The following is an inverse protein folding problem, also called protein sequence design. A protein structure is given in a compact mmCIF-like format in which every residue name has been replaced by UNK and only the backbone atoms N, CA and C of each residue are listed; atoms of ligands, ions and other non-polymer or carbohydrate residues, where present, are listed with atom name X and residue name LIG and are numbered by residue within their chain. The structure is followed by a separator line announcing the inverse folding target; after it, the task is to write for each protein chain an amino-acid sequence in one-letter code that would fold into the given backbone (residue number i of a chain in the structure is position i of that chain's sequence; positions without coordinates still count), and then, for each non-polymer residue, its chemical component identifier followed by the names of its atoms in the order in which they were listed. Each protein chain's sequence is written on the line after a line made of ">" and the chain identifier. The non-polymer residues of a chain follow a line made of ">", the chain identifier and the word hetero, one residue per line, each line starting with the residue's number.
data_IF_571274451361
#
_entry.id   IF_571274451361
#
_cell.length_a   1.000
_cell.length_b   1.000
_cell.length_c   1.000
_cell.angle_alpha   90.00
_cell.angle_beta   90.00
_cell.angle_gamma   90.00
#
_symmetry.space_group_name_H-M   'P 1'
#
loop_
_entity.id
_entity.type
_entity.pdbx_description
1 polymer ?
#
# COMPACT_ATOMS: atom_id res chain seq x y z
N UNK A 1 -51.95 -16.88 14.91
CA UNK A 1 -51.09 -16.58 13.91
C UNK A 1 -51.26 -15.15 14.59
N UNK A 2 -50.23 -14.69 15.06
CA UNK A 2 -49.64 -12.98 16.35
C UNK A 2 -49.11 -12.20 15.50
N UNK A 3 -49.33 -11.24 14.93
CA UNK A 3 -48.46 -10.26 14.13
C UNK A 3 -47.62 -9.41 15.66
N UNK A 4 -46.57 -9.68 15.93
CA UNK A 4 -45.67 -9.20 16.18
C UNK A 4 -44.88 -7.99 15.54
N UNK A 5 -44.95 -6.33 15.88
CA UNK A 5 -44.52 -5.78 15.70
C UNK A 5 -43.43 -4.93 16.05
N UNK A 6 -42.13 -5.03 15.66
CA UNK A 6 -40.54 -5.01 16.48
C UNK A 6 -40.21 -3.27 15.82
N UNK A 7 -40.20 -1.95 17.12
CA UNK A 7 -39.94 -0.99 16.77
C UNK A 7 -38.42 -0.77 16.57
N UNK A 8 -37.79 0.32 16.17
CA UNK A 8 -36.10 0.58 15.86
C UNK A 8 -35.93 1.70 16.90
N UNK A 9 -35.16 1.12 17.83
CA UNK A 9 -34.85 2.24 18.69
C UNK A 9 -33.31 2.81 18.52
N UNK A 10 -32.70 3.76 18.19
CA UNK A 10 -31.91 4.89 18.70
C UNK A 10 -30.94 4.04 18.45
N UNK A 11 -30.00 4.84 17.25
CA UNK A 11 -28.51 4.70 16.58
C UNK A 11 -27.65 5.59 16.57
N UNK A 12 -28.34 6.89 17.79
CA UNK A 12 -27.58 8.28 18.37
C UNK A 12 -26.53 8.15 19.73
N UNK A 13 -26.30 7.12 19.70
CA UNK A 13 -25.18 7.35 21.93
C UNK A 13 -24.13 7.11 21.45
N UNK A 14 -23.28 6.57 20.16
CA UNK A 14 -21.79 6.09 20.01
C UNK A 14 -21.26 7.18 19.33
N UNK A 15 -21.01 8.07 19.35
CA UNK A 15 -20.04 9.06 18.38
C UNK A 15 -19.67 10.45 19.41
N UNK A 16 -19.46 9.90 20.72
CA UNK A 16 -19.36 11.49 21.85
C UNK A 16 -17.84 10.96 22.72
N UNK A 17 -17.36 9.41 22.49
CA UNK A 17 -16.65 8.90 23.30
C UNK A 17 -14.95 8.68 22.55
N UNK A 18 -14.94 9.24 21.50
CA UNK A 18 -13.67 8.93 20.82
C UNK A 18 -12.56 10.60 20.67
N UNK A 19 -12.86 11.25 21.31
CA UNK A 19 -12.50 13.19 21.35
C UNK A 19 -11.50 13.17 22.83
N UNK A 20 -11.20 12.70 23.33
CA UNK A 20 -10.15 12.71 24.53
C UNK A 20 -9.33 11.97 24.75
N UNK A 21 -8.63 11.41 23.86
CA UNK A 21 -7.57 10.31 23.74
C UNK A 21 -6.50 10.55 23.59
N UNK A 22 -6.65 12.17 23.05
CA UNK A 22 -5.21 13.02 21.85
C UNK A 22 -4.27 13.76 22.95
N UNK A 23 -4.39 13.60 23.90
CA UNK A 23 -3.45 14.79 24.31
C UNK A 23 -2.14 14.26 25.78
N UNK A 24 -1.68 13.37 25.28
CA UNK A 24 -0.32 13.04 26.42
C UNK A 24 0.27 12.73 25.02
N UNK A 25 1.49 13.06 24.92
CA UNK A 25 3.05 13.02 24.90
C UNK A 25 3.79 13.49 23.53
N UNK A 26 4.20 14.73 25.03
CA UNK A 26 5.22 15.78 23.90
C UNK A 26 6.48 16.31 24.99
N UNK A 27 7.47 15.68 24.97
CA UNK A 27 8.99 16.06 25.54
C UNK A 27 9.53 15.58 25.87
N UNK A 28 10.66 14.89 24.62
CA UNK A 28 12.12 14.59 24.81
C UNK A 28 12.77 15.81 24.26
N UNK A 29 13.28 16.18 25.24
CA UNK A 29 14.19 17.37 24.95
C UNK A 29 15.42 16.64 24.36
N UNK A 30 15.96 17.39 23.06
CA UNK A 30 17.15 16.67 22.55
C UNK A 30 18.03 18.02 23.12
N UNK A 31 19.39 17.24 23.79
CA UNK A 31 20.27 17.85 24.44
C UNK A 31 21.72 18.17 23.23
N UNK A 32 21.75 19.14 22.54
CA UNK A 32 22.77 19.19 21.56
C UNK A 32 23.50 20.34 22.90
N UNK A 33 24.94 19.25 23.01
CA UNK A 33 26.01 19.53 23.62
C UNK A 33 27.01 19.99 22.46
N UNK A 34 27.31 21.23 21.97
CA UNK A 34 28.30 21.96 20.79
C UNK A 34 29.66 21.82 21.84
N UNK A 35 30.57 21.83 21.39
CA UNK A 35 31.99 21.80 22.27
C UNK A 35 32.59 22.78 23.10
N UNK A 36 33.67 22.36 23.79
CA UNK A 36 34.66 22.74 23.90
C UNK A 36 36.25 22.26 24.27
N UNK A 37 36.69 21.78 23.39
CA UNK A 37 38.11 21.22 23.22
C UNK A 37 38.84 22.02 24.40
N UNK A 38 39.91 22.28 25.18
CA UNK A 38 40.79 22.43 25.62
C UNK A 38 42.08 21.49 26.33
N UNK A 39 42.55 21.29 25.13
CA UNK A 39 43.87 20.69 25.09
C UNK A 39 45.15 20.86 26.30
N UNK A 40 44.73 20.58 27.28
CA UNK A 40 45.79 20.45 28.76
C UNK A 40 47.25 19.49 28.07
N UNK A 41 47.92 20.25 27.65
CA UNK A 41 49.06 19.47 27.62
C UNK A 41 50.30 19.24 28.71
N UNK A 42 49.81 17.94 29.76
CA UNK A 42 50.53 17.21 30.85
C UNK A 42 51.59 16.51 29.98
N UNK A 43 53.16 17.11 29.92
CA UNK A 43 54.15 15.98 29.74
C UNK A 43 54.55 16.21 31.19
N UNK A 44 54.12 14.37 31.47
CA UNK A 44 54.75 13.61 32.70
C UNK A 44 55.35 12.73 31.80
N UNK A 45 55.94 12.85 31.35
CA UNK A 45 57.26 11.63 30.97
C UNK A 45 57.67 10.89 32.61
N UNK A 46 57.41 9.65 32.58
CA UNK A 46 58.63 8.83 33.26
C UNK A 46 57.67 8.99 35.49
N UNK A 47 57.28 7.98 35.54
CA UNK A 47 57.42 7.22 36.54
C UNK A 47 56.13 6.14 36.78
N UNK A 48 55.43 5.02 36.17
CA UNK A 48 54.70 4.41 36.50
C UNK A 48 54.66 2.61 35.45
N UNK A 49 55.96 2.41 35.76
CA UNK A 49 56.38 0.94 35.44
C UNK A 49 56.52 0.42 36.81
N UNK A 50 55.60 -0.37 37.63
CA UNK A 50 55.66 -1.14 38.36
C UNK A 50 54.20 -1.76 38.90
N UNK A 51 54.24 -3.30 38.60
CA UNK A 51 53.52 -4.11 38.29
C UNK A 51 51.77 -4.41 38.43
N UNK A 52 51.52 -4.39 36.47
CA UNK A 52 50.77 -4.58 35.56
C UNK A 52 50.86 -6.28 35.59
N UNK A 53 50.93 -7.14 35.97
CA UNK A 53 50.76 -8.45 36.23
C UNK A 53 51.16 -9.09 34.51
N UNK A 54 51.94 -10.37 34.41
CA UNK A 54 52.19 -10.40 33.57
C UNK A 54 51.15 -11.45 32.25
N UNK A 55 49.72 -10.78 33.01
CA UNK A 55 48.63 -11.54 32.57
C UNK A 55 47.06 -10.54 32.07
N UNK A 56 47.97 -9.29 32.20
CA UNK A 56 47.24 -8.16 31.76
C UNK A 56 46.74 -8.06 29.95
N UNK A 57 45.73 -8.30 29.98
CA UNK A 57 45.07 -7.83 28.25
C UNK A 57 44.56 -6.43 28.57
N UNK A 58 45.46 -5.28 27.91
CA UNK A 58 44.66 -3.99 27.34
C UNK A 58 43.98 -4.07 26.62
N UNK A 59 42.81 -3.11 27.35
CA UNK A 59 41.42 -3.07 27.07
C UNK A 59 41.10 -2.73 25.46
N UNK A 60 42.26 -2.13 24.72
CA UNK A 60 42.54 -2.12 23.60
C UNK A 60 42.99 -2.87 22.82
N UNK A 61 42.90 -4.33 23.14
CA UNK A 61 43.43 -5.49 22.28
C UNK A 61 42.10 -5.78 21.82
N UNK A 62 41.74 -6.46 20.72
CA UNK A 62 40.61 -6.12 20.09
C UNK A 62 40.62 -7.74 20.59
N UNK A 63 39.51 -8.06 20.95
CA UNK A 63 38.57 -9.27 21.47
C UNK A 63 38.39 -10.23 20.51
N UNK A 64 38.99 -11.55 20.42
CA UNK A 64 38.97 -12.43 19.41
C UNK A 64 37.27 -12.13 18.65
N UNK A 65 37.17 -12.05 17.54
CA UNK A 65 36.28 -12.24 16.82
C UNK A 65 36.19 -13.98 16.70
N UNK A 66 34.84 -14.13 16.57
CA UNK A 66 34.35 -15.54 16.32
C UNK A 66 35.09 -16.11 15.40
N UNK A 67 35.37 -15.40 14.18
CA UNK A 67 35.91 -16.08 13.09
C UNK A 67 37.53 -15.98 13.36
N UNK A 68 38.11 -15.44 13.86
CA UNK A 68 39.72 -15.74 14.59
C UNK A 68 39.97 -16.48 15.51
N UNK A 69 39.11 -17.53 16.11
CA UNK A 69 39.04 -18.40 17.23
C UNK A 69 39.11 -19.91 16.41
N UNK A 70 38.57 -19.53 14.62
CA UNK A 70 37.98 -20.70 14.35
C UNK A 70 38.86 -20.57 13.19
N UNK A 71 40.09 -21.82 13.49
CA UNK A 71 41.24 -21.64 12.08
C UNK A 71 40.30 -22.62 11.47
N UNK A 72 39.87 -22.07 9.68
CA UNK A 72 38.81 -22.73 8.93
C UNK A 72 38.63 -24.24 8.86
N UNK A 73 37.78 -24.57 9.08
CA UNK A 73 36.77 -25.58 8.58
C UNK A 73 35.73 -25.57 9.19
N UNK A 74 34.56 -25.98 8.67
CA UNK A 74 32.85 -26.22 9.19
C UNK A 74 32.79 -27.03 9.96
N UNK A 75 32.55 -27.42 11.27
CA UNK A 75 32.04 -28.67 11.84
C UNK A 75 30.91 -27.86 12.71
N UNK A 76 30.91 -27.26 13.57
CA UNK A 76 29.92 -26.47 14.38
C UNK A 76 29.41 -25.45 14.48
N UNK A 77 28.87 -25.41 13.52
CA UNK A 77 27.74 -24.04 12.90
C UNK A 77 26.51 -23.83 13.67
N UNK A 78 26.25 -25.38 14.06
CA UNK A 78 24.81 -25.38 14.28
C UNK A 78 24.69 -25.24 15.35
N UNK A 79 25.74 -25.47 16.38
CA UNK A 79 25.57 -25.54 18.01
C UNK A 79 25.61 -23.44 18.47
N UNK A 80 26.48 -23.03 17.11
CA UNK A 80 26.35 -21.41 17.58
C UNK A 80 25.34 -20.76 16.58
N UNK A 81 24.15 -21.43 16.74
CA UNK A 81 23.01 -20.69 16.10
C UNK A 81 23.06 -19.72 14.31
N UNK A 82 24.36 -20.40 14.04
CA UNK A 82 24.53 -20.02 12.32
C UNK A 82 23.54 -20.57 11.85
N UNK A 83 22.03 -19.83 11.50
CA UNK A 83 21.03 -20.89 11.09
C UNK A 83 21.31 -21.09 9.47
N UNK A 84 21.11 -22.51 9.45
CA UNK A 84 21.70 -23.06 8.34
C UNK A 84 20.12 -22.62 7.05
N UNK A 85 21.10 -22.77 5.90
CA UNK A 85 20.01 -22.22 4.95
C UNK A 85 19.25 -23.47 5.04
N UNK A 86 17.44 -23.37 4.62
CA UNK A 86 16.63 -23.77 4.62
C UNK A 86 16.54 -24.15 3.05
N UNK A 87 15.74 -25.23 2.20
CA UNK A 87 15.29 -25.70 1.01
C UNK A 87 13.82 -25.25 0.59
N UNK A 88 13.39 -24.25 0.27
CA UNK A 88 11.95 -23.84 0.22
C UNK A 88 11.48 -24.05 -0.93
N UNK A 89 10.63 -24.91 -1.13
CA UNK A 89 9.65 -25.91 -2.62
C UNK A 89 8.65 -24.86 -2.76
N UNK A 90 8.44 -23.95 -3.63
CA UNK A 90 7.37 -23.04 -4.05
C UNK A 90 6.38 -23.89 -4.94
N UNK A 91 5.24 -24.49 -4.69
CA UNK A 91 4.29 -25.59 -5.57
C UNK A 91 3.04 -24.30 -6.20
N UNK A 92 3.04 -24.06 -7.57
CA UNK A 92 2.07 -23.88 -8.31
C UNK A 92 1.16 -24.14 -9.18
N UNK A 93 0.19 -25.37 -9.20
CA UNK A 93 -0.22 -26.03 -10.03
C UNK A 93 1.05 -27.00 -10.25
N UNK A 94 1.40 -27.08 -11.79
CA UNK A 94 2.32 -27.74 -12.22
C UNK A 94 3.45 -27.38 -12.06
N UNK A 95 4.02 -26.09 -12.15
CA UNK A 95 5.27 -25.42 -11.80
C UNK A 95 5.99 -25.67 -10.33
N UNK A 96 7.39 -26.26 -10.37
CA UNK A 96 7.78 -26.11 -8.89
C UNK A 96 8.84 -25.34 -9.02
N UNK A 97 8.72 -24.23 -8.05
CA UNK A 97 10.08 -23.81 -7.99
C UNK A 97 11.29 -23.94 -6.58
N UNK A 98 12.34 -24.10 -6.75
CA UNK A 98 12.79 -24.22 -5.10
C UNK A 98 13.94 -23.38 -5.31
N UNK A 99 14.42 -22.89 -3.83
CA UNK A 99 15.38 -21.70 -3.48
C UNK A 99 15.69 -21.78 -1.81
N UNK A 100 16.92 -21.31 -2.08
CA UNK A 100 17.51 -21.19 -0.43
C UNK A 100 17.07 -20.18 0.35
N UNK A 101 17.10 -20.30 1.62
CA UNK A 101 16.10 -19.32 2.29
C UNK A 101 16.79 -19.32 3.72
N UNK A 102 16.88 -18.10 4.30
CA UNK A 102 17.76 -18.25 5.71
C UNK A 102 16.21 -18.20 6.66
N UNK A 103 16.03 -18.82 7.66
CA UNK A 103 15.23 -18.79 8.68
C UNK A 103 14.82 -17.31 9.29
N UNK A 104 14.12 -16.96 9.66
CA UNK A 104 13.51 -15.96 9.88
C UNK A 104 13.04 -15.10 8.51
N UNK A 105 13.82 -15.04 7.57
CA UNK A 105 13.38 -14.39 6.42
C UNK A 105 11.91 -14.17 5.71
N UNK A 106 11.55 -13.21 5.66
CA UNK A 106 10.20 -12.88 4.93
C UNK A 106 10.36 -13.74 4.10
N UNK A 107 8.69 -14.68 4.03
CA UNK A 107 8.52 -15.37 2.86
C UNK A 107 8.12 -14.48 2.04
N UNK A 108 7.97 -13.50 1.63
CA UNK A 108 7.54 -12.84 0.23
C UNK A 108 8.44 -12.71 -0.19
N UNK A 109 9.85 -12.21 0.16
CA UNK A 109 11.11 -12.22 -0.36
C UNK A 109 11.84 -13.53 -1.28
N UNK A 110 11.87 -14.45 -0.26
CA UNK A 110 11.89 -15.80 -0.88
C UNK A 110 11.17 -16.28 -1.88
N UNK A 111 9.90 -15.60 -1.72
CA UNK A 111 9.47 -15.86 -3.10
C UNK A 111 9.36 -14.97 -4.34
N UNK A 112 9.89 -14.03 -4.10
CA UNK A 112 10.60 -13.03 -5.38
C UNK A 112 11.68 -13.73 -5.66
N UNK A 113 12.86 -14.00 -4.71
CA UNK A 113 13.89 -14.74 -5.29
C UNK A 113 13.89 -15.81 -5.69
N UNK A 114 12.81 -16.60 -5.44
CA UNK A 114 11.97 -17.76 -6.40
C UNK A 114 11.81 -17.57 -7.98
N UNK A 115 11.68 -16.05 -8.02
CA UNK A 115 10.58 -15.61 -9.12
C UNK A 115 8.75 -16.14 -9.22
N UNK A 116 8.76 -16.57 -8.21
CA UNK A 116 6.98 -17.24 -8.12
C UNK A 116 6.46 -15.76 -7.32
N UNK A 117 5.52 -15.72 -8.39
CA UNK A 117 4.56 -14.54 -7.95
C UNK A 117 3.31 -14.85 -6.86
N UNK A 118 3.25 -14.11 -6.11
CA UNK A 118 2.36 -14.15 -5.07
C UNK A 118 1.50 -12.65 -5.12
N UNK A 119 0.24 -12.49 -4.93
CA UNK A 119 -0.78 -11.53 -5.22
C UNK A 119 -0.70 -11.17 -3.97
N UNK A 120 -0.21 -10.05 -3.49
CA UNK A 120 -0.35 -9.30 -2.06
C UNK A 120 -1.64 -7.88 -2.34
N UNK A 121 -2.33 -8.33 -1.18
CA UNK A 121 -3.69 -6.95 -1.33
C UNK A 121 -3.37 -5.88 -0.60
N UNK A 122 -3.42 -5.97 0.60
CA UNK A 122 -2.87 -5.45 1.98
C UNK A 122 -1.70 -5.30 2.56
N UNK A 123 -1.08 -6.15 2.47
CA UNK A 123 0.41 -6.47 2.99
C UNK A 123 0.49 -6.30 4.60
N UNK A 124 -0.54 -6.53 5.35
CA UNK A 124 -0.67 -6.42 6.68
C UNK A 124 -1.42 -7.84 7.19
N UNK A 125 -1.30 -8.60 6.40
CA UNK A 125 -2.35 -9.73 6.86
C UNK A 125 -4.07 -9.87 6.99
N UNK A 126 -4.49 -8.44 6.52
CA UNK A 126 -5.75 -8.83 7.08
C UNK A 126 -6.83 -9.66 6.11
N UNK A 127 -6.58 -9.24 4.47
CA UNK A 127 -7.02 -9.03 3.56
C UNK A 127 -7.34 -10.69 3.07
N UNK A 128 -6.61 -11.62 3.35
CA UNK A 128 -6.35 -13.18 2.87
C UNK A 128 -5.70 -12.91 1.38
N UNK A 129 -5.84 -12.04 0.70
CA UNK A 129 -5.52 -12.28 -0.50
C UNK A 129 -4.17 -13.50 -1.22
N UNK A 130 -3.13 -13.32 -0.67
CA UNK A 130 -2.27 -13.97 -0.34
C UNK A 130 -1.83 -15.64 0.24
N UNK A 131 -3.06 -16.01 1.17
CA UNK A 131 -3.29 -17.05 1.24
C UNK A 131 -2.47 -18.57 0.87
N UNK A 132 -1.59 -19.11 1.21
CA UNK A 132 -0.80 -20.10 0.92
C UNK A 132 -1.08 -21.44 1.78
N UNK A 133 -0.42 -22.26 1.60
CA UNK A 133 -0.28 -23.85 2.49
C UNK A 133 0.64 -24.10 2.87
N UNK A 134 1.65 -24.35 3.45
CA UNK A 134 2.73 -24.42 3.85
C UNK A 134 2.95 -25.09 5.00
N UNK A 135 3.60 -26.90 4.61
CA UNK A 135 3.16 -28.17 5.06
C UNK A 135 1.82 -28.48 6.00
N UNK A 136 0.78 -28.28 5.04
CA UNK A 136 -0.67 -28.46 5.55
C UNK A 136 -0.97 -27.33 6.45
N UNK A 137 -0.83 -26.48 7.00
CA UNK A 137 -1.35 -25.20 7.15
C UNK A 137 -1.00 -23.71 6.13
N UNK A 138 -2.62 -23.54 6.71
CA UNK A 138 -2.53 -22.61 5.64
C UNK A 138 -1.83 -20.79 6.44
N UNK A 139 -1.13 -20.14 5.62
CA UNK A 139 -0.50 -19.26 6.27
C UNK A 139 -0.26 -17.84 5.44
N UNK A 140 0.03 -16.79 5.91
CA UNK A 140 0.02 -15.55 5.32
C UNK A 140 1.58 -15.08 4.92
N UNK A 141 1.91 -15.41 3.68
CA UNK A 141 3.08 -14.90 3.11
C UNK A 141 4.10 -13.56 3.19
N UNK A 142 2.69 -12.74 3.71
CA UNK A 142 3.04 -11.26 3.66
C UNK A 142 3.62 -10.80 4.43
N UNK A 143 3.03 -11.62 6.10
CA UNK A 143 3.51 -11.52 7.20
C UNK A 143 3.88 -12.80 7.73
N UNK A 144 4.33 -13.63 7.35
CA UNK A 144 5.01 -15.06 7.55
C UNK A 144 6.03 -14.84 7.41
N UNK A 145 6.98 -15.30 8.36
CA UNK A 145 8.80 -15.75 7.97
C UNK A 145 9.03 -17.30 7.98
N UNK A 146 10.11 -17.24 7.58
CA UNK A 146 10.60 -19.00 7.28
C UNK A 146 10.62 -19.28 9.10
N UNK A 147 10.25 -20.42 9.20
CA UNK A 147 10.05 -21.26 10.32
C UNK A 147 11.61 -22.01 10.62
N UNK A 148 12.33 -21.45 11.85
CA UNK A 148 13.60 -21.99 12.27
C UNK A 148 13.40 -23.55 13.05
N UNK A 149 12.31 -23.98 13.06
CA UNK A 149 12.18 -24.95 13.94
C UNK A 149 12.33 -26.31 12.89
N UNK A 150 12.23 -25.94 11.80
CA UNK A 150 12.72 -27.25 10.36
C UNK A 150 14.10 -27.98 11.13
N UNK A 151 13.93 -29.26 10.96
CA UNK A 151 14.89 -30.13 10.99
C UNK A 151 16.25 -29.99 9.72
N UNK A 152 17.06 -30.24 10.05
CA UNK A 152 18.04 -29.96 8.55
C UNK A 152 18.19 -31.03 7.70
N UNK A 153 17.45 -30.66 6.32
CA UNK A 153 16.96 -31.40 5.74
C UNK A 153 15.53 -31.86 5.65
N UNK A 154 14.55 -31.26 5.71
CA UNK A 154 13.10 -31.09 5.51
C UNK A 154 13.40 -30.06 4.79
N UNK A 155 12.32 -30.07 3.52
CA UNK A 155 12.13 -29.04 2.49
C UNK A 155 10.70 -28.09 3.48
N UNK A 156 10.82 -27.18 2.95
CA UNK A 156 9.92 -26.28 3.22
C UNK A 156 8.94 -26.46 1.64
N UNK A 157 7.39 -26.80 1.97
CA UNK A 157 6.80 -26.75 0.75
C UNK A 157 6.11 -25.59 1.21
N UNK A 158 5.55 -25.05 0.17
CA UNK A 158 4.86 -23.64 0.37
C UNK A 158 3.96 -24.00 -1.18
N UNK A 159 2.06 -24.44 -1.22
CA UNK A 159 1.71 -24.44 -1.89
C UNK A 159 0.64 -23.18 -2.14
N UNK A 160 1.33 -22.60 -3.40
CA UNK A 160 0.70 -21.14 -3.76
C UNK A 160 -0.84 -21.16 -4.78
N UNK A 161 -1.45 -21.02 -4.35
CA UNK A 161 -3.26 -20.83 -5.06
C UNK A 161 -3.20 -20.30 -6.46
N UNK A 162 -3.29 -21.53 -7.48
CA UNK A 162 -2.93 -21.41 -9.19
C UNK A 162 -4.03 -19.58 -9.19
N UNK A 163 -2.87 -19.00 -9.47
CA UNK A 163 -3.70 -17.46 -9.93
C UNK A 163 -4.43 -17.93 -11.49
N UNK A 164 -5.69 -18.88 -12.15
CA UNK A 164 -6.72 -18.51 -12.82
C UNK A 164 -6.51 -17.32 -13.81
N UNK A 165 -5.73 -16.44 -13.67
CA UNK A 165 -5.93 -15.37 -14.83
C UNK A 165 -4.75 -15.82 -16.00
N UNK A 166 -5.36 -16.54 -16.76
CA UNK A 166 -5.09 -16.82 -17.83
C UNK A 166 -5.65 -15.30 -17.99
N UNK A 167 -3.85 -14.87 -18.52
CA UNK A 167 -4.53 -13.48 -19.04
C UNK A 167 -5.10 -13.39 -20.30
N UNK A 168 -6.08 -13.50 -20.15
CA UNK A 168 -6.97 -13.28 -21.26
C UNK A 168 -6.29 -12.06 -22.48
N UNK A 169 -5.19 -12.25 -23.36
CA UNK A 169 -4.41 -11.50 -23.96
C UNK A 169 -5.61 -10.51 -24.52
N UNK A 170 -5.46 -9.00 -23.88
CA UNK A 170 -5.91 -8.20 -24.78
C UNK A 170 -5.51 -7.82 -26.30
N UNK A 171 -5.09 -8.62 -26.49
CA UNK A 171 -4.83 -8.80 -27.97
C UNK A 171 -5.75 -9.43 -29.20
N UNK A 172 -6.89 -8.66 -28.50
CA UNK A 172 -8.15 -8.51 -29.58
C UNK A 172 -9.05 -6.98 -29.42
N UNK A 173 -7.98 -6.19 -28.64
CA UNK A 173 -7.76 -4.67 -28.53
C UNK A 173 -8.57 -3.87 -29.76
N UNK A 174 -8.12 -4.47 -31.06
CA UNK A 174 -8.37 -4.27 -31.97
C UNK A 174 -9.34 -4.99 -33.31
N UNK A 175 -10.45 -5.52 -32.26
CA UNK A 175 -11.58 -6.41 -32.72
C UNK A 175 -12.22 -5.04 -34.28
N UNK A 176 -12.44 -4.90 -35.17
CA UNK A 176 -13.17 -3.88 -36.05
C UNK A 176 -14.33 -3.79 -35.48
N UNK A 177 -15.20 -4.65 -34.29
CA UNK A 177 -16.61 -4.74 -33.70
C UNK A 177 -16.04 -3.31 -32.31
N UNK A 178 -14.77 -2.81 -31.72
CA UNK A 178 -14.39 -2.36 -30.82
C UNK A 178 -14.72 -0.51 -31.88
N UNK A 179 -13.30 -1.11 -32.59
CA UNK A 179 -13.87 0.59 -33.76
C UNK A 179 -14.86 0.75 -33.81
N UNK A 180 -15.83 0.17 -35.04
CA UNK A 180 -17.01 0.24 -34.84
C UNK A 180 -18.01 1.07 -33.69
N UNK A 181 -17.85 0.19 -32.55
CA UNK A 181 -18.37 0.80 -31.08
C UNK A 181 -18.19 2.04 -31.38
N UNK A 182 -16.43 2.38 -30.96
CA UNK A 182 -15.98 3.58 -30.57
C UNK A 182 -16.31 4.81 -31.32
N UNK A 183 -16.28 4.10 -32.65
CA UNK A 183 -16.89 5.09 -33.42
C UNK A 183 -18.47 5.61 -33.59
N UNK A 184 -19.67 4.82 -33.18
CA UNK A 184 -20.45 4.79 -32.92
C UNK A 184 -21.22 5.56 -31.55
N UNK A 185 -20.66 5.59 -30.53
CA UNK A 185 -20.48 6.78 -29.57
C UNK A 185 -20.06 7.88 -29.73
N UNK A 186 -19.07 7.94 -30.42
CA UNK A 186 -18.77 9.45 -30.46
C UNK A 186 -19.50 9.78 -31.69
N UNK A 187 -19.94 9.56 -32.58
CA UNK A 187 -20.85 10.22 -33.79
C UNK A 187 -22.50 10.10 -33.54
N UNK A 188 -22.78 9.58 -32.21
CA UNK A 188 -23.83 9.61 -31.87
C UNK A 188 -24.22 10.67 -30.35
N UNK A 189 -22.40 11.00 -30.03
CA UNK A 189 -22.67 12.28 -28.92
C UNK A 189 -22.38 13.60 -30.22
N UNK A 190 -22.06 13.95 -31.58
CA UNK A 190 -22.08 14.72 -32.24
C UNK A 190 -23.21 15.02 -33.00
N UNK A 191 -24.15 13.96 -32.93
CA UNK A 191 -25.32 13.73 -33.50
C UNK A 191 -26.91 14.55 -32.72
N UNK A 192 -26.01 14.17 -30.95
CA UNK A 192 -26.65 14.81 -30.00
C UNK A 192 -27.14 16.35 -30.06
N UNK A 193 -25.85 16.78 -30.00
CA UNK A 193 -24.97 18.14 -30.20
C UNK A 193 -25.96 19.14 -31.59
N UNK A 194 -26.33 18.58 -31.83
CA UNK A 194 -26.78 19.24 -33.60
C UNK A 194 -28.54 19.27 -33.15
N UNK A 195 -28.78 18.20 -32.83
CA UNK A 195 -30.61 18.47 -31.99
C UNK A 195 -30.75 19.21 -30.90
N UNK A 196 -29.89 19.29 -29.93
CA UNK A 196 -30.11 19.73 -28.67
C UNK A 196 -29.37 21.50 -29.69
N UNK A 197 -28.97 21.69 -30.57
CA UNK A 197 -28.20 23.21 -31.26
C UNK A 197 -29.46 23.23 -31.75
N UNK A 198 -30.52 22.17 -32.67
CA UNK A 198 -31.58 22.78 -33.56
C UNK A 198 -33.04 23.46 -31.96
N UNK A 199 -32.71 22.51 -30.92
CA UNK A 199 -34.32 22.72 -30.05
C UNK A 199 -33.87 24.35 -29.49
N UNK A 200 -32.46 24.64 -28.94
CA UNK A 200 -31.91 26.00 -28.36
C UNK A 200 -32.55 27.39 -29.00
N UNK A 201 -32.48 26.91 -31.04
CA UNK A 201 -32.44 27.75 -31.57
C UNK A 201 -34.14 28.09 -31.56
N UNK A 202 -35.06 27.16 -31.21
CA UNK A 202 -36.33 27.07 -31.55
C UNK A 202 -36.67 28.03 -30.13
N UNK A 203 -36.27 27.41 -29.05
CA UNK A 203 -36.64 28.50 -27.54
C UNK A 203 -36.64 29.96 -27.67
N UNK A 204 -35.28 30.13 -28.50
CA UNK A 204 -35.03 31.53 -28.64
C UNK A 204 -35.30 31.93 -29.30
N UNK A 205 -35.79 31.86 -30.41
CA UNK A 205 -36.74 32.47 -31.95
C UNK A 205 -37.89 32.81 -31.21
N UNK A 206 -38.99 32.08 -30.34
CA UNK A 206 -40.07 32.11 -29.85
C UNK A 206 -39.93 32.88 -28.48
N UNK A 207 -38.87 33.14 -28.35
CA UNK A 207 -38.40 34.06 -26.78
C UNK A 207 -38.40 35.75 -27.52
N UNK A 208 -37.48 35.80 -28.40
CA UNK A 208 -37.61 36.98 -29.44
C UNK A 208 -39.16 37.51 -29.82
N UNK A 209 -39.93 36.78 -30.72
CA UNK A 209 -41.15 36.42 -31.24
C UNK A 209 -41.89 37.48 -29.99
N UNK A 210 -41.64 37.18 -28.81
CA UNK A 210 -42.56 37.17 -27.50
C UNK A 210 -42.46 38.54 -27.16
N UNK A 211 -41.01 38.87 -27.37
CA UNK A 211 -40.44 40.05 -26.82
C UNK A 211 -41.35 41.13 -27.67
N UNK A 212 -41.03 40.91 -28.96
CA UNK A 212 -41.36 41.87 -30.24
C UNK A 212 -43.42 41.79 -29.76
N UNK A 213 -44.12 40.96 -29.58
CA UNK A 213 -45.28 41.05 -29.63
C UNK A 213 -45.51 42.38 -28.18
N UNK A 214 -44.99 42.12 -27.10
CA UNK A 214 -44.91 43.05 -25.91
C UNK A 214 -44.63 44.13 -26.08
N UNK A 215 -43.68 44.75 -27.33
CA UNK A 215 -43.35 45.34 -27.03
C UNK A 215 -44.08 45.99 -28.42
N UNK A 216 -45.24 45.56 -29.15
CA UNK A 216 -46.33 45.95 -29.96
C UNK A 216 -46.81 46.69 -29.27
N UNK A 217 -47.84 45.49 -28.42
CA UNK A 217 -48.60 45.65 -27.56
C UNK A 217 -48.41 47.42 -26.49
N UNK A 218 -47.29 47.28 -26.10
CA UNK A 218 -46.82 48.30 -25.15
C UNK A 218 -46.75 49.43 -25.56
N UNK A 219 -46.08 49.61 -27.04
CA UNK A 219 -46.35 50.99 -28.24
C UNK A 219 -48.03 51.35 -28.13
N UNK A 220 -48.77 50.15 -28.59
CA UNK A 220 -50.04 50.39 -28.86
C UNK A 220 -51.09 51.06 -27.77
N UNK A 221 -50.65 50.67 -26.45
CA UNK A 221 -51.19 50.89 -24.74
C UNK A 221 -50.94 52.63 -24.88
N UNK A 222 -49.52 52.51 -24.84
CA UNK A 222 -48.68 54.08 -24.51
C UNK A 222 -49.17 54.93 -25.74
N UNK A 223 -49.95 54.74 -27.13
CA UNK A 223 -50.49 55.65 -28.06
C UNK A 223 -51.86 55.90 -27.70
N UNK A 224 -52.35 55.28 -26.57
CA UNK A 224 -53.42 54.93 -26.49
C UNK A 224 -53.81 55.98 -25.35
N UNK A 225 -52.68 55.69 -24.46
CA UNK A 225 -53.10 56.64 -23.14
C UNK A 225 -52.58 57.81 -23.18
N UNK A 226 -51.54 58.20 -24.60
CA UNK A 226 -51.47 59.74 -25.00
C UNK A 226 -52.57 59.95 -25.60
N UNK A 227 -53.41 59.13 -26.19
CA UNK A 227 -55.15 59.69 -27.43
C UNK A 227 -55.59 60.27 -25.97
N UNK A 228 -55.34 59.52 -24.84
CA UNK A 228 -56.35 60.01 -23.78
C UNK A 228 -56.23 60.72 -22.35
N UNK A 229 -55.38 61.21 -22.08
CA UNK A 229 -54.84 62.39 -21.88
C UNK A 229 -54.28 63.34 -22.92
N UNK A 230 -55.21 63.40 -23.44
CA UNK A 230 -55.22 64.76 -24.78
C UNK A 230 -54.68 66.17 -24.08
N UNK A 231 -54.07 66.98 -24.80
CA UNK A 231 -53.76 68.28 -24.71
C UNK A 231 -54.53 69.25 -24.22
#
# INVERSE_FOLDING_TARGET
>A
MTKTTIMPVSMALLSTALILLLCVQGSLGFQAAFASSKYHTVDTRLHMAIQIGKNYKPKWKKKETLADQEDGFITNDLEKGLVGTVSVVFKQGDVTKNTMAIPGQPISDVATQAGQFIKYGCGKGECGTCEAMCNGKWIRPCQATVPADLSPGQDLVIQVKKVNNKAKSSGKFYSFRSIFMGFWNNLLGMLGMLITRKAAKKNYTERIDFEDMVAKLTAEKKALKLKEVGP
#
